data_IF_808482187759
#
_entry.id   IF_808482187759
#
_cell.length_a   1.000
_cell.length_b   1.000
_cell.length_c   1.000
_cell.angle_alpha   90.00
_cell.angle_beta   90.00
_cell.angle_gamma   90.00
#
_symmetry.space_group_name_H-M   'P 1'
#
loop_
_entity.id
_entity.type
_entity.pdbx_description
1 polymer ?
#
# COMPACT_ATOMS: atom_id res chain seq x y z
N UNK A 1 -31.59 45.20 -54.87
CA UNK A 1 -32.12 45.04 -53.42
C UNK A 1 -31.77 44.07 -53.42
N UNK A 2 -30.63 42.94 -53.16
CA UNK A 2 -29.61 43.48 -51.88
C UNK A 2 -30.76 43.17 -50.42
N UNK A 3 -30.87 41.69 -49.77
CA UNK A 3 -30.63 41.67 -48.36
C UNK A 3 -29.76 40.30 -48.04
N UNK A 4 -28.91 40.86 -47.60
CA UNK A 4 -27.65 39.80 -47.02
C UNK A 4 -27.60 39.77 -45.94
N UNK A 5 -27.67 38.37 -45.46
CA UNK A 5 -28.13 37.99 -43.83
C UNK A 5 -26.42 38.05 -43.44
N UNK A 6 -26.83 38.75 -42.29
CA UNK A 6 -25.56 38.53 -41.34
C UNK A 6 -24.94 37.60 -40.78
N UNK A 7 -23.75 37.51 -41.06
CA UNK A 7 -22.67 36.46 -40.71
C UNK A 7 -22.38 37.03 -38.94
N UNK A 8 -22.36 35.81 -38.17
CA UNK A 8 -22.05 35.55 -36.74
C UNK A 8 -21.19 35.55 -36.84
N UNK A 9 -19.97 36.41 -36.56
CA UNK A 9 -18.74 36.81 -35.66
C UNK A 9 -18.83 36.07 -34.39
N UNK A 10 -18.17 34.65 -34.03
CA UNK A 10 -18.27 34.29 -32.50
C UNK A 10 -16.82 34.92 -32.44
N UNK A 11 -17.19 35.91 -31.11
CA UNK A 11 -16.10 36.18 -30.02
C UNK A 11 -15.30 35.37 -29.69
N UNK A 12 -14.03 34.50 -30.10
CA UNK A 12 -13.33 33.42 -29.49
C UNK A 12 -12.21 34.19 -28.54
N UNK A 13 -12.47 35.18 -27.62
CA UNK A 13 -11.46 35.41 -26.47
C UNK A 13 -11.55 35.49 -24.87
N UNK A 14 -11.21 34.62 -24.46
CA UNK A 14 -10.63 33.82 -23.40
C UNK A 14 -9.72 32.89 -23.14
N UNK A 15 -9.55 31.88 -24.26
CA UNK A 15 -8.70 30.88 -24.60
C UNK A 15 -7.44 31.34 -25.29
N UNK A 16 -7.48 31.95 -26.19
CA UNK A 16 -6.30 32.38 -26.82
C UNK A 16 -5.29 33.42 -26.04
N UNK A 17 -5.95 34.37 -25.28
CA UNK A 17 -5.25 35.35 -23.93
C UNK A 17 -4.54 34.15 -23.15
N UNK A 18 -5.27 33.26 -22.18
CA UNK A 18 -4.59 32.36 -21.68
C UNK A 18 -3.25 31.32 -22.54
N UNK A 19 -3.57 30.81 -23.82
CA UNK A 19 -2.56 30.35 -24.53
C UNK A 19 -1.40 31.05 -24.47
N UNK A 20 -1.17 33.06 -24.77
CA UNK A 20 -0.45 33.71 -24.82
C UNK A 20 0.27 34.03 -23.73
N UNK A 21 -0.42 34.00 -22.92
CA UNK A 21 0.21 34.25 -21.04
C UNK A 21 1.03 32.67 -20.94
N UNK A 22 0.50 31.37 -21.60
CA UNK A 22 1.39 30.35 -20.99
C UNK A 22 2.38 30.23 -22.00
N UNK A 23 2.23 30.56 -22.89
CA UNK A 23 3.69 30.49 -24.01
C UNK A 23 4.64 31.86 -23.31
N UNK A 24 3.85 33.03 -23.19
CA UNK A 24 5.25 33.93 -22.49
C UNK A 24 6.14 33.41 -21.46
N UNK A 25 5.04 32.54 -20.35
CA UNK A 25 5.60 31.79 -19.20
C UNK A 25 6.99 30.76 -19.31
N UNK A 26 6.36 30.22 -20.38
CA UNK A 26 7.15 28.85 -20.99
C UNK A 26 8.49 29.94 -21.24
N UNK A 27 8.31 30.90 -22.45
CA UNK A 27 9.90 30.92 -22.77
C UNK A 27 10.66 31.77 -21.34
N UNK A 28 9.88 32.41 -20.36
CA UNK A 28 10.66 33.27 -19.05
C UNK A 28 11.03 31.54 -18.60
N UNK A 29 10.95 30.68 -17.95
CA UNK A 29 11.52 29.39 -17.45
C UNK A 29 12.37 29.13 -18.72
N UNK A 30 12.35 29.01 -19.65
CA UNK A 30 13.77 28.26 -20.50
C UNK A 30 14.75 29.28 -20.86
N UNK A 31 14.28 30.60 -20.64
CA UNK A 31 15.52 31.75 -20.40
C UNK A 31 16.29 31.48 -18.24
N UNK A 32 15.42 31.42 -18.13
CA UNK A 32 15.43 31.09 -16.57
C UNK A 32 16.75 29.65 -16.31
N UNK A 33 16.26 28.50 -17.23
CA UNK A 33 16.60 27.35 -17.23
C UNK A 33 17.97 27.30 -17.92
N UNK A 34 18.23 28.07 -19.28
CA UNK A 34 19.58 28.41 -19.68
C UNK A 34 20.25 29.17 -19.00
N UNK A 35 20.08 29.90 -18.52
CA UNK A 35 21.34 30.71 -17.39
C UNK A 35 21.80 29.90 -16.14
N UNK A 36 21.07 29.13 -15.59
CA UNK A 36 21.69 27.60 -14.72
C UNK A 36 21.92 26.67 -15.43
N UNK A 37 22.24 26.23 -16.88
CA UNK A 37 23.42 25.44 -17.18
C UNK A 37 25.02 25.99 -17.58
N UNK A 38 25.80 25.49 -16.33
CA UNK A 38 27.40 25.77 -16.26
C UNK A 38 27.70 25.73 -17.94
N UNK A 39 28.26 26.39 -18.72
CA UNK A 39 28.66 26.59 -19.94
C UNK A 39 29.82 25.33 -19.95
N UNK A 40 29.47 24.46 -20.78
CA UNK A 40 30.42 23.16 -21.55
C UNK A 40 31.42 23.91 -22.11
N UNK A 41 32.54 23.70 -21.67
CA UNK A 41 34.01 23.66 -22.43
C UNK A 41 34.19 22.78 -23.23
N UNK A 42 34.80 23.38 -24.51
CA UNK A 42 34.62 22.65 -25.94
C UNK A 42 36.07 21.20 -26.35
N UNK A 43 35.19 20.84 -27.14
CA UNK A 43 36.41 19.15 -27.20
C UNK A 43 37.73 19.71 -27.41
N UNK A 44 38.93 18.94 -27.33
CA UNK A 44 40.00 18.88 -27.40
C UNK A 44 41.06 17.52 -27.28
N UNK A 45 40.94 16.56 -28.33
CA UNK A 45 42.14 16.07 -28.78
C UNK A 45 43.26 16.32 -28.25
N UNK A 46 43.63 14.72 -28.00
CA UNK A 46 44.75 13.70 -27.60
C UNK A 46 46.05 14.05 -28.44
N UNK A 47 47.13 14.65 -28.36
CA UNK A 47 48.40 14.25 -28.67
C UNK A 47 49.56 13.62 -27.23
N UNK A 48 49.97 13.20 -27.78
CA UNK A 48 51.33 12.29 -26.51
C UNK A 48 52.73 13.19 -27.08
N UNK A 49 53.78 13.48 -26.03
CA UNK A 49 54.97 13.38 -26.23
C UNK A 49 55.96 13.65 -25.37
N UNK A 50 57.14 13.06 -25.54
CA UNK A 50 57.74 12.91 -24.06
C UNK A 50 59.10 13.75 -23.41
N UNK A 51 59.42 13.62 -22.32
CA UNK A 51 60.92 13.23 -21.51
C UNK A 51 61.09 15.09 -21.38
N UNK A 52 62.18 14.80 -20.13
CA UNK A 52 63.02 15.55 -19.91
C UNK A 52 62.87 17.30 -19.05
N UNK A 53 63.24 17.52 -17.77
CA UNK A 53 64.50 17.25 -17.27
C UNK A 53 64.98 18.33 -16.25
N UNK A 54 65.57 17.78 -15.05
CA UNK A 54 66.38 18.90 -14.15
C UNK A 54 65.87 19.44 -13.06
N UNK A 55 65.79 19.14 -11.60
CA UNK A 55 66.92 19.24 -10.58
C UNK A 55 67.77 21.32 -10.92
N UNK A 56 67.48 21.78 -9.68
CA UNK A 56 68.08 21.82 -8.12
C UNK A 56 67.83 23.17 -7.52
N UNK A 57 67.17 23.30 -6.47
CA UNK A 57 67.31 23.84 -5.09
C UNK A 57 67.76 25.43 -5.72
N UNK A 58 68.05 26.58 -4.04
CA UNK A 58 67.27 26.64 -2.63
C UNK A 58 67.60 27.97 -2.56
N UNK A 59 66.80 28.90 -1.98
CA UNK A 59 67.05 29.56 -0.72
C UNK A 59 66.25 30.12 -0.30
N UNK A 60 65.85 30.28 1.15
CA UNK A 60 65.07 31.22 2.08
C UNK A 60 64.26 32.01 2.27
N UNK A 61 62.79 32.64 2.37
CA UNK A 61 62.38 33.24 3.56
C UNK A 61 60.93 33.60 3.76
N UNK A 62 60.25 33.36 4.52
CA UNK A 62 59.21 33.89 5.63
C UNK A 62 58.05 34.99 4.87
N UNK A 63 56.56 34.04 4.47
CA UNK A 63 55.44 34.65 5.36
C UNK A 63 54.60 33.12 4.82
N UNK A 64 54.06 33.12 6.43
CA UNK A 64 52.08 33.01 6.50
C UNK A 64 51.11 32.10 5.93
N UNK A 65 50.79 31.48 6.29
CA UNK A 65 49.55 30.50 5.98
C UNK A 65 49.57 29.05 4.90
N UNK A 66 48.49 28.07 5.73
CA UNK A 66 47.97 27.78 5.12
C UNK A 66 48.11 25.97 5.08
N UNK A 67 47.81 25.18 6.71
CA UNK A 67 48.45 23.74 6.62
C UNK A 67 47.15 23.20 6.70
N UNK A 68 46.64 23.31 5.46
CA UNK A 68 45.78 22.22 5.53
C UNK A 68 45.74 20.56 5.81
N UNK A 69 45.25 20.19 6.87
CA UNK A 69 45.37 18.65 7.18
C UNK A 69 44.30 17.94 6.67
N UNK A 70 45.04 17.11 5.92
CA UNK A 70 44.15 15.61 5.70
C UNK A 70 43.39 15.13 6.32
N UNK A 71 41.93 15.34 6.57
CA UNK A 71 41.58 14.76 7.87
C UNK A 71 41.04 13.48 6.98
N UNK A 72 41.27 12.41 8.03
CA UNK A 72 40.99 10.85 7.54
C UNK A 72 39.53 10.81 7.60
N UNK A 73 38.97 10.50 6.34
CA UNK A 73 36.97 10.14 6.81
C UNK A 73 37.72 8.99 6.87
N UNK A 74 37.33 8.44 8.37
CA UNK A 74 36.84 7.16 8.54
C UNK A 74 35.44 6.89 7.89
N UNK A 75 35.48 5.91 7.08
CA UNK A 75 34.19 5.50 7.09
C UNK A 75 33.26 5.00 8.40
N UNK A 76 31.89 5.91 7.89
CA UNK A 76 31.06 5.30 9.46
C UNK A 76 30.68 4.32 9.48
N UNK A 77 31.22 4.06 11.27
CA UNK A 77 31.31 2.79 11.43
C UNK A 77 29.38 2.31 11.38
N UNK A 78 28.55 2.58 11.12
CA UNK A 78 27.28 2.29 10.51
C UNK A 78 26.54 3.18 8.99
N UNK A 79 26.16 1.71 8.12
CA UNK A 79 25.92 2.47 7.04
C UNK A 79 24.26 2.44 6.87
N UNK A 80 23.88 2.33 8.33
CA UNK A 80 22.15 3.10 8.66
C UNK A 80 22.69 4.78 8.95
N UNK A 81 21.42 5.69 8.90
CA UNK A 81 21.83 7.01 9.31
C UNK A 81 20.39 7.01 10.10
N UNK A 82 20.49 7.73 11.44
CA UNK A 82 19.24 8.18 12.03
C UNK A 82 19.34 9.58 12.16
N UNK A 83 18.35 10.10 11.79
CA UNK A 83 17.86 11.81 12.28
C UNK A 83 16.79 11.92 12.46
N UNK A 84 16.74 12.97 13.13
CA UNK A 84 15.28 13.21 13.73
C UNK A 84 15.31 14.81 13.05
N UNK A 85 14.19 15.03 12.43
CA UNK A 85 13.71 16.20 12.12
C UNK A 85 12.34 17.31 12.83
N UNK A 86 13.33 18.07 13.22
CA UNK A 86 12.56 19.00 14.03
C UNK A 86 12.29 20.86 13.19
N UNK A 87 11.33 21.49 13.50
CA UNK A 87 10.51 22.28 13.59
C UNK A 87 11.73 23.26 14.29
N UNK A 88 12.50 24.20 13.65
CA UNK A 88 12.70 25.13 14.27
C UNK A 88 12.70 26.68 14.19
N UNK A 89 12.00 27.01 15.73
CA UNK A 89 10.71 27.90 16.23
C UNK A 89 11.64 29.62 15.78
N UNK A 90 13.40 29.59 15.43
CA UNK A 90 13.45 30.65 15.05
C UNK A 90 12.94 31.19 13.35
N UNK A 91 13.73 30.12 12.53
CA UNK A 91 13.83 29.99 11.15
C UNK A 91 12.12 29.37 10.59
N UNK A 92 11.73 29.06 10.91
CA UNK A 92 10.42 28.71 10.66
C UNK A 92 10.83 27.31 10.03
N UNK A 93 11.69 26.47 9.53
CA UNK A 93 12.22 25.21 8.73
C UNK A 93 12.64 24.28 9.55
N UNK A 94 12.21 23.07 8.99
CA UNK A 94 12.41 21.79 9.29
C UNK A 94 13.90 21.45 9.24
N UNK A 95 15.04 21.14 10.32
CA UNK A 95 16.25 20.93 9.59
C UNK A 95 16.33 19.35 10.26
N UNK A 96 17.07 18.36 9.78
CA UNK A 96 17.53 16.85 10.41
C UNK A 96 18.82 16.95 11.15
N UNK A 97 18.32 17.15 12.98
CA UNK A 97 19.16 16.81 13.47
C UNK A 97 19.82 14.96 13.64
N UNK A 98 20.97 15.02 13.16
CA UNK A 98 21.46 13.47 13.33
C UNK A 98 21.26 13.11 14.99
N UNK A 99 20.46 11.68 15.07
CA UNK A 99 20.53 11.35 16.43
C UNK A 99 21.73 11.15 17.29
N UNK A 100 23.36 11.12 16.68
CA UNK A 100 24.22 10.84 17.40
C UNK A 100 24.90 12.36 17.60
N UNK A 101 25.12 12.74 18.42
CA UNK A 101 26.31 13.89 18.46
C UNK A 101 26.85 13.96 17.34
N UNK A 102 27.03 15.86 16.44
CA UNK A 102 27.79 15.86 15.65
C UNK A 102 27.96 15.34 14.41
N UNK A 103 26.87 14.82 13.03
CA UNK A 103 27.37 15.22 11.97
C UNK A 103 26.94 16.24 11.22
N UNK A 104 27.55 16.87 9.96
CA UNK A 104 27.13 17.94 9.10
C UNK A 104 25.99 17.47 8.41
N UNK A 105 25.79 18.21 7.91
CA UNK A 105 24.21 18.27 7.18
C UNK A 105 24.77 17.92 5.90
N UNK A 106 25.15 16.32 5.47
CA UNK A 106 25.32 16.12 4.19
C UNK A 106 23.81 16.33 3.59
N UNK A 107 24.13 16.24 1.85
CA UNK A 107 23.66 16.69 1.44
C UNK A 107 23.85 15.23 -0.03
N UNK A 108 22.49 14.82 -0.60
CA UNK A 108 21.96 13.82 -1.94
C UNK A 108 23.47 12.63 -2.14
N UNK A 109 24.16 13.57 -2.98
CA UNK A 109 25.33 12.41 -3.47
C UNK A 109 26.30 11.79 -1.98
N UNK A 110 26.92 12.50 -0.99
CA UNK A 110 26.92 12.28 -0.21
C UNK A 110 26.46 11.40 0.67
N UNK A 111 25.10 11.28 0.62
CA UNK A 111 24.68 10.76 1.44
C UNK A 111 24.09 8.59 0.71
N UNK A 112 24.07 9.22 -0.24
CA UNK A 112 24.26 7.99 -0.69
C UNK A 112 25.51 7.14 -1.15
N UNK A 113 26.97 7.44 -1.09
CA UNK A 113 28.23 7.55 -1.13
C UNK A 113 28.06 6.66 0.29
N UNK A 114 27.87 6.96 1.40
CA UNK A 114 28.37 6.73 2.36
C UNK A 114 27.14 5.61 3.33
N UNK A 115 25.80 6.20 2.87
CA UNK A 115 24.76 4.90 3.86
C UNK A 115 24.30 4.52 2.87
N UNK A 116 23.83 3.16 3.38
CA UNK A 116 22.37 2.20 2.64
C UNK A 116 21.39 2.70 2.99
N UNK A 117 20.80 3.25 3.64
CA UNK A 117 19.60 4.24 3.94
C UNK A 117 19.60 5.45 5.05
N UNK A 118 18.95 6.02 5.52
CA UNK A 118 18.45 7.22 6.17
C UNK A 118 16.70 6.59 7.12
N UNK A 119 16.72 7.05 7.80
CA UNK A 119 15.58 7.00 8.76
C UNK A 119 15.13 8.14 9.49
N UNK A 120 14.36 9.13 8.95
CA UNK A 120 14.21 10.55 9.37
C UNK A 120 12.81 10.16 10.79
N UNK A 121 13.15 11.14 11.22
CA UNK A 121 11.83 10.85 12.58
C UNK A 121 11.40 12.26 12.66
N UNK A 122 10.37 12.40 11.87
CA UNK A 122 9.31 13.54 12.16
C UNK A 122 8.76 13.99 13.32
N UNK A 123 8.97 14.62 14.12
CA UNK A 123 8.58 15.25 15.76
C UNK A 123 7.20 16.51 15.47
N UNK A 124 6.57 16.16 15.66
CA UNK A 124 5.16 17.05 15.84
C UNK A 124 4.93 17.53 16.97
N UNK A 125 4.45 18.44 17.42
CA UNK A 125 3.77 19.21 18.23
C UNK A 125 2.68 18.85 19.00
N UNK A 126 2.13 18.72 17.50
CA UNK A 126 0.48 18.46 17.81
C UNK A 126 0.08 17.74 16.82
N UNK A 127 1.11 16.35 16.37
CA UNK A 127 0.48 15.54 15.54
C UNK A 127 0.86 14.26 16.31
N UNK A 128 0.64 13.29 15.60
CA UNK A 128 1.05 12.10 15.96
C UNK A 128 2.72 12.25 15.27
N UNK A 129 4.14 11.55 15.90
CA UNK A 129 5.50 11.42 15.15
C UNK A 129 5.24 10.50 13.89
N UNK A 130 5.89 11.14 13.09
CA UNK A 130 5.94 10.12 11.76
C UNK A 130 7.42 9.71 11.36
N UNK A 131 7.62 8.37 10.95
CA UNK A 131 8.77 7.31 10.32
C UNK A 131 8.86 7.70 8.86
N UNK A 132 10.12 8.05 8.25
CA UNK A 132 10.18 7.75 6.82
C UNK A 132 11.90 7.40 6.83
N UNK A 133 11.68 6.27 6.18
CA UNK A 133 12.96 5.28 5.96
C UNK A 133 13.37 5.64 4.14
N UNK A 134 14.36 6.60 3.57
CA UNK A 134 14.79 6.66 2.49
C UNK A 134 15.91 5.56 2.13
N UNK A 135 15.81 4.85 1.19
CA UNK A 135 16.79 3.73 1.02
C UNK A 135 17.58 4.31 -0.89
N UNK A 136 19.20 3.96 -0.30
CA UNK A 136 20.18 4.45 -1.22
C UNK A 136 20.85 3.49 -2.04
N UNK A 137 21.00 2.14 -1.30
CA UNK A 137 21.60 0.99 -1.70
C UNK A 137 20.82 0.44 -2.78
N UNK A 138 21.28 0.35 -4.53
CA UNK A 138 20.51 -0.05 -5.33
C UNK A 138 20.62 -1.63 -4.92
N UNK A 139 21.70 -2.42 -4.14
CA UNK A 139 21.72 -4.14 -4.11
C UNK A 139 20.70 -4.34 -3.44
N UNK A 140 20.45 -3.42 -2.45
CA UNK A 140 19.01 -3.38 -1.05
C UNK A 140 18.06 -3.74 -1.44
N UNK A 141 18.31 -2.20 -2.67
CA UNK A 141 16.55 -2.21 -3.32
C UNK A 141 16.43 -3.52 -4.30
N UNK A 142 17.23 -3.77 -5.10
CA UNK A 142 17.26 -5.28 -5.72
C UNK A 142 16.27 -6.35 -5.29
N UNK A 143 17.32 -6.25 -4.01
CA UNK A 143 16.46 -7.43 -2.55
C UNK A 143 15.81 -7.48 -2.43
N UNK A 144 14.77 -6.18 -1.60
CA UNK A 144 13.67 -5.98 -1.45
C UNK A 144 12.55 -6.07 -2.61
N UNK A 145 13.00 -5.81 -4.24
CA UNK A 145 12.29 -5.98 -5.08
C UNK A 145 11.77 -7.56 -5.54
N UNK A 146 12.61 -8.24 -5.19
CA UNK A 146 12.51 -9.78 -5.46
C UNK A 146 11.94 -10.55 -4.50
N UNK A 147 12.09 -10.17 -3.41
CA UNK A 147 11.40 -10.40 -2.10
C UNK A 147 10.33 -10.04 -1.77
N UNK A 148 9.85 -9.18 -2.43
CA UNK A 148 8.62 -8.57 -2.21
C UNK A 148 7.81 -8.83 -3.19
N UNK A 149 7.55 -8.92 -4.24
CA UNK A 149 7.42 -9.05 -6.08
C UNK A 149 6.12 -9.23 -6.02
N UNK A 150 5.74 -10.52 -5.14
CA UNK A 150 4.32 -10.52 -4.78
C UNK A 150 3.46 -9.55 -3.87
N UNK A 151 3.99 -8.07 -3.68
CA UNK A 151 3.03 -6.81 -3.15
C UNK A 151 2.51 -5.97 -3.95
N UNK A 152 1.59 -5.88 -3.70
CA UNK A 152 1.23 -4.73 -5.09
C UNK A 152 1.41 -3.47 -4.95
N UNK A 153 1.90 -2.45 -3.84
CA UNK A 153 1.52 -1.37 -3.49
C UNK A 153 2.85 -0.82 -4.03
N UNK A 154 4.10 -1.75 -3.59
CA UNK A 154 5.52 -0.90 -3.94
C UNK A 154 6.42 -1.58 -4.78
N UNK A 155 6.69 -0.54 -5.58
CA UNK A 155 7.98 -1.08 -6.74
C UNK A 155 9.20 -0.57 -6.48
N UNK A 156 9.85 -1.02 -6.04
CA UNK A 156 11.30 -1.04 -5.79
C UNK A 156 12.05 -0.22 -6.57
N UNK A 157 12.06 0.48 -7.27
CA UNK A 157 12.31 1.19 -8.77
C UNK A 157 12.43 2.61 -8.37
N UNK A 158 14.03 3.15 -9.28
CA UNK A 158 14.02 4.86 -9.40
C UNK A 158 15.70 4.60 -9.04
N UNK A 159 16.25 5.79 -9.00
CA UNK A 159 17.46 5.65 -7.64
C UNK A 159 17.38 5.59 -6.26
N UNK A 160 16.43 6.09 -5.71
CA UNK A 160 15.99 5.71 -4.23
C UNK A 160 14.65 5.37 -4.01
N UNK A 161 14.60 4.85 -3.04
CA UNK A 161 12.65 4.51 -2.72
C UNK A 161 12.42 5.10 -0.95
N UNK A 162 11.77 5.70 -0.90
CA UNK A 162 11.03 6.33 0.42
C UNK A 162 9.70 5.45 0.80
N UNK A 163 9.89 4.97 1.74
CA UNK A 163 8.80 4.22 2.68
C UNK A 163 8.34 5.39 3.96
N UNK A 164 7.28 5.33 4.37
CA UNK A 164 6.65 6.04 5.14
C UNK A 164 5.83 5.31 6.20
N UNK A 165 6.09 5.38 7.47
CA UNK A 165 5.12 4.79 8.66
C UNK A 165 4.05 4.54 8.33
N UNK A 166 3.48 3.42 8.37
CA UNK A 166 4.03 2.01 9.27
C UNK A 166 4.94 1.11 8.51
N UNK A 167 5.55 1.45 7.19
CA UNK A 167 6.60 0.54 6.64
C UNK A 167 5.47 -0.89 5.93
N UNK A 168 4.37 -0.45 5.54
CA UNK A 168 3.87 -1.60 5.22
C UNK A 168 3.91 -3.09 4.58
N UNK A 169 4.54 -2.59 3.65
CA UNK A 169 5.18 -3.81 2.87
C UNK A 169 6.34 -4.76 3.85
N UNK A 170 7.12 -3.83 4.58
CA UNK A 170 7.96 -4.30 5.35
C UNK A 170 7.59 -5.30 6.34
N UNK A 171 6.37 -4.49 7.34
CA UNK A 171 6.45 -4.94 8.38
C UNK A 171 5.16 -6.63 8.43
N UNK A 172 4.07 -6.19 7.39
CA UNK A 172 3.47 -7.31 6.74
C UNK A 172 4.09 -8.25 6.14
N UNK A 173 5.60 -8.37 5.97
CA UNK A 173 6.41 -9.28 5.57
C UNK A 173 7.67 -9.93 6.13
N UNK A 174 7.62 -9.17 7.87
CA UNK A 174 8.58 -9.59 8.50
C UNK A 174 9.68 -10.41 9.01
N UNK A 175 8.45 -11.51 8.98
CA UNK A 175 9.13 -12.68 9.29
C UNK A 175 9.66 -13.65 8.21
N UNK A 176 9.36 -13.02 7.09
CA UNK A 176 10.19 -12.83 5.33
C UNK A 176 11.34 -12.17 5.12
N UNK A 177 11.47 -11.56 5.53
CA UNK A 177 12.32 -10.45 5.52
C UNK A 177 14.04 -10.81 6.46
N UNK A 178 13.24 -11.09 7.92
CA UNK A 178 14.25 -11.25 9.00
C UNK A 178 14.71 -12.72 8.67
N UNK A 179 13.89 -13.76 8.01
CA UNK A 179 14.44 -15.10 7.72
C UNK A 179 15.78 -14.89 6.13
N UNK A 180 14.69 -14.10 5.24
CA UNK A 180 15.81 -13.89 4.11
C UNK A 180 17.31 -12.78 4.41
N UNK A 181 17.00 -12.14 5.15
CA UNK A 181 18.29 -11.18 6.04
C UNK A 181 19.40 -12.27 6.32
N UNK A 182 18.70 -13.25 7.34
CA UNK A 182 20.44 -14.35 7.63
C UNK A 182 20.73 -15.55 7.19
N UNK A 183 20.04 -15.45 5.75
CA UNK A 183 21.16 -16.45 4.70
C UNK A 183 22.08 -16.11 4.08
N UNK A 184 22.86 -16.69 3.62
CA UNK A 184 24.00 -16.24 3.26
C UNK A 184 23.93 -15.66 1.52
N UNK A 185 24.53 -14.46 1.60
CA UNK A 185 24.76 -14.23 0.17
C UNK A 185 25.40 -14.99 -0.76
N UNK A 186 24.76 -15.16 -2.03
CA UNK A 186 25.29 -15.41 -3.26
C UNK A 186 26.70 -14.76 -3.53
N UNK A 187 27.14 -13.53 -3.66
CA UNK A 187 28.40 -13.17 -3.63
C UNK A 187 28.35 -12.34 -2.48
N UNK A 188 29.68 -11.27 -2.77
CA UNK A 188 29.52 -9.84 -2.05
C UNK A 188 28.74 -9.26 -1.96
N UNK A 189 28.09 -7.97 -3.16
CA UNK A 189 27.17 -7.61 -3.20
C UNK A 189 25.42 -8.08 -2.38
N UNK A 190 25.29 -9.50 -2.51
CA UNK A 190 24.09 -10.14 -2.51
C UNK A 190 24.14 -10.12 -0.57
N UNK A 191 25.46 -10.36 -0.17
CA UNK A 191 26.11 -10.40 1.35
C UNK A 191 25.74 -9.29 2.00
N UNK A 192 26.57 -7.88 1.31
CA UNK A 192 26.54 -6.59 1.80
C UNK A 192 24.40 -6.20 2.11
N UNK A 193 24.20 -6.54 1.04
CA UNK A 193 22.49 -6.15 1.26
C UNK A 193 21.70 -6.93 1.89
N UNK A 194 21.87 -7.96 2.40
CA UNK A 194 21.13 -8.78 3.33
C UNK A 194 21.55 -8.24 4.69
N UNK A 195 23.22 -8.03 4.83
CA UNK A 195 23.50 -7.47 6.12
C UNK A 195 23.04 -5.56 6.78
N UNK A 196 22.95 -4.95 5.21
CA UNK A 196 22.31 -3.70 4.85
C UNK A 196 20.36 -4.51 5.34
N UNK A 197 20.00 -5.05 4.86
CA UNK A 197 18.74 -5.74 5.19
C UNK A 197 18.07 -5.63 6.69
N UNK A 198 19.37 -6.22 7.56
CA UNK A 198 19.73 -6.69 8.78
C UNK A 198 19.58 -5.86 9.32
N UNK A 199 20.61 -4.42 9.40
CA UNK A 199 20.42 -3.07 9.57
C UNK A 199 19.01 -2.26 10.04
N UNK A 200 18.42 -2.68 8.52
CA UNK A 200 17.07 -1.69 8.30
C UNK A 200 15.98 -2.15 9.26
N UNK A 201 15.55 -3.25 9.31
CA UNK A 201 14.98 -4.13 10.08
C UNK A 201 15.45 -3.86 11.53
N UNK A 202 16.74 -3.93 12.04
CA UNK A 202 17.22 -3.74 13.30
C UNK A 202 16.60 -2.23 13.80
N UNK A 203 17.01 -1.04 12.87
CA UNK A 203 16.89 0.07 13.23
C UNK A 203 15.31 0.44 12.93
N UNK A 204 14.42 -0.36 12.36
CA UNK A 204 12.63 0.70 12.08
C UNK A 204 12.46 -0.18 13.51
N UNK A 205 12.71 -1.56 14.26
CA UNK A 205 12.70 -2.43 15.36
C UNK A 205 13.05 -1.83 16.36
N UNK A 206 14.02 -0.82 16.61
CA UNK A 206 14.34 0.24 17.75
C UNK A 206 13.74 1.32 17.93
N UNK A 207 13.18 1.92 17.54
CA UNK A 207 12.42 2.68 17.10
C UNK A 207 12.21 3.29 15.70
N UNK A 208 10.72 3.85 15.20
CA UNK A 208 10.38 3.47 13.99
C UNK A 208 10.39 4.68 13.50
N UNK A 209 10.37 5.71 14.66
CA UNK A 209 10.12 7.31 14.58
C UNK A 209 7.91 7.17 14.20
N UNK A 210 7.22 6.11 15.12
CA UNK A 210 6.03 6.00 15.20
C UNK A 210 6.23 5.79 16.27
N UNK A 211 5.34 6.04 17.34
CA UNK A 211 5.09 5.24 19.03
C UNK A 211 4.26 3.67 18.64
N UNK A 212 3.20 3.93 17.86
CA UNK A 212 2.16 3.16 17.63
C UNK A 212 2.96 1.87 17.02
N UNK A 213 3.88 2.30 16.01
CA UNK A 213 4.65 0.95 15.38
C UNK A 213 5.43 0.61 16.87
N UNK A 214 6.11 1.20 17.12
CA UNK A 214 7.31 0.26 18.37
C UNK A 214 6.66 -0.14 19.80
N UNK A 215 5.46 0.25 19.92
CA UNK A 215 4.42 -0.34 21.04
C UNK A 215 3.60 -1.77 20.48
N UNK A 216 3.98 -2.00 18.79
CA UNK A 216 3.49 -2.87 18.16
C UNK A 216 4.47 -4.17 18.35
N UNK A 217 5.74 -3.45 17.84
CA UNK A 217 7.19 -4.49 18.27
C UNK A 217 7.01 -4.87 19.61
N UNK A 218 7.12 -4.22 20.66
CA UNK A 218 7.48 -4.46 21.59
C UNK A 218 6.38 -5.64 22.39
N UNK A 219 5.07 -6.07 21.23
CA UNK A 219 4.08 -7.52 21.94
C UNK A 219 4.16 -8.40 21.15
N UNK A 220 4.70 -7.99 19.42
CA UNK A 220 4.47 -8.74 18.38
C UNK A 220 4.95 -10.43 18.74
N UNK A 221 5.52 -10.37 18.97
CA UNK A 221 6.11 -12.23 19.83
C UNK A 221 5.31 -12.50 20.44
N UNK A 222 4.60 -11.89 21.49
CA UNK A 222 3.68 -12.35 22.30
C UNK A 222 2.52 -12.54 21.50
N UNK A 223 2.36 -11.54 20.97
CA UNK A 223 0.86 -11.98 20.29
C UNK A 223 0.49 -13.33 19.13
N UNK A 224 1.74 -13.66 18.57
CA UNK A 224 1.92 -14.42 17.50
C UNK A 224 2.22 -15.94 18.34
N UNK A 225 3.14 -16.04 19.42
CA UNK A 225 2.99 -17.10 20.25
C UNK A 225 1.78 -17.59 20.86
N UNK A 226 0.74 -16.23 21.01
CA UNK A 226 -0.19 -17.07 21.50
C UNK A 226 -1.92 -16.81 20.43
N UNK A 227 -1.50 -16.64 19.08
CA UNK A 227 -2.41 -16.80 17.88
C UNK A 227 -3.36 -15.65 18.81
N UNK A 228 -3.37 -14.50 19.27
CA UNK A 228 -4.00 -13.72 19.63
C UNK A 228 -3.75 -12.14 18.72
N UNK A 229 -5.06 -11.30 18.67
CA UNK A 229 -4.43 -9.99 18.00
C UNK A 229 -5.31 -8.72 18.82
N UNK A 230 -4.79 -7.81 19.17
CA UNK A 230 -5.41 -6.58 19.58
C UNK A 230 -6.39 -5.61 18.07
N UNK A 231 -7.32 -5.09 18.62
CA UNK A 231 -7.91 -4.47 17.48
C UNK A 231 -7.49 -2.84 16.42
N UNK A 232 -6.21 -2.61 16.89
CA UNK A 232 -5.03 -1.30 16.56
C UNK A 232 -4.36 -2.54 15.63
N UNK A 233 -4.06 -3.61 16.02
CA UNK A 233 -2.99 -4.49 15.12
C UNK A 233 -3.66 -5.44 14.18
N UNK A 234 -5.04 -5.38 14.37
CA UNK A 234 -5.70 -5.87 13.05
C UNK A 234 -4.95 -5.94 11.31
N UNK A 235 -4.33 -4.92 11.02
CA UNK A 235 -4.06 -4.37 9.98
C UNK A 235 -2.80 -5.38 9.40
N UNK A 236 -2.39 -6.03 10.50
CA UNK A 236 -0.71 -6.95 10.67
C UNK A 236 -1.10 -8.08 10.28
N UNK A 237 -2.47 -8.77 10.46
CA UNK A 237 -2.75 -10.20 9.72
C UNK A 237 -3.61 -10.23 8.58
N UNK A 238 -3.70 -9.36 7.96
CA UNK A 238 -3.91 -9.25 6.57
C UNK A 238 -3.42 -8.45 5.12
N UNK A 239 -1.92 -9.32 4.67
CA UNK A 239 -1.26 -9.14 4.03
C UNK A 239 -2.01 -9.08 2.71
N UNK A 240 -2.40 -8.69 1.69
CA UNK A 240 -2.40 -8.48 -0.13
C UNK A 240 -2.26 -9.54 -0.29
N UNK A 241 -3.43 -10.30 -0.48
CA UNK A 241 -3.41 -11.99 -1.37
C UNK A 241 -3.42 -13.15 -0.54
N UNK A 242 -3.33 -12.83 0.81
CA UNK A 242 -3.76 -13.45 1.96
C UNK A 242 -5.37 -14.55 1.54
N UNK A 243 -5.70 -15.56 1.75
CA UNK A 243 -6.55 -16.19 1.89
C UNK A 243 -7.68 -15.43 3.54
N UNK A 244 -8.23 -15.63 3.19
CA UNK A 244 -9.95 -14.87 4.77
C UNK A 244 -10.84 -15.97 4.66
N UNK A 245 -10.99 -16.19 5.78
CA UNK A 245 -12.04 -17.30 5.97
C UNK A 245 -12.92 -16.44 6.63
N UNK A 246 -14.76 -16.24 6.12
CA UNK A 246 -15.39 -15.72 6.59
C UNK A 246 -16.88 -16.03 6.85
N UNK A 247 -17.64 -15.84 7.68
CA UNK A 247 -19.19 -16.39 7.88
C UNK A 247 -19.90 -14.94 7.80
N UNK A 248 -19.81 -13.74 7.11
CA UNK A 248 -20.70 -12.47 7.35
C UNK A 248 -21.45 -12.51 6.54
N UNK A 249 -21.28 -13.32 5.40
CA UNK A 249 -21.98 -13.20 3.91
C UNK A 249 -22.64 -14.40 4.15
N UNK A 250 -24.03 -14.59 4.65
CA UNK A 250 -25.16 -15.25 5.05
C UNK A 250 -25.52 -16.46 6.14
N UNK A 251 -23.98 -17.16 7.06
CA UNK A 251 -23.65 -17.66 7.53
C UNK A 251 -23.42 -18.31 7.12
N UNK A 252 -22.37 -18.82 5.85
CA UNK A 252 -22.38 -19.50 5.19
C UNK A 252 -20.46 -19.52 5.32
N UNK A 253 -20.01 -20.53 5.56
CA UNK A 253 -18.06 -20.57 4.86
C UNK A 253 -17.66 -19.93 3.66
N UNK A 254 -16.87 -19.45 3.96
CA UNK A 254 -16.23 -18.59 2.09
C UNK A 254 -14.92 -18.41 2.44
N UNK A 255 -14.06 -18.07 1.80
CA UNK A 255 -13.24 -17.68 1.50
C UNK A 255 -12.84 -16.57 0.51
N UNK A 256 -12.16 -15.91 1.22
CA UNK A 256 -12.19 -14.43 -0.09
C UNK A 256 -10.61 -14.00 -0.19
N UNK A 257 -9.97 -13.64 -1.29
CA UNK A 257 -8.54 -12.97 -1.08
C UNK A 257 -8.83 -11.33 -0.71
N UNK A 258 -7.98 -11.22 -0.06
CA UNK A 258 -7.07 -9.94 0.23
C UNK A 258 -6.73 -9.09 -0.60
N UNK A 259 -7.62 -7.91 -0.73
CA UNK A 259 -7.33 -7.01 -1.79
C UNK A 259 -5.73 -5.84 -0.98
N UNK A 260 -6.86 -5.02 0.28
CA UNK A 260 -6.49 -4.23 0.98
C UNK A 260 -7.03 -4.05 2.22
N UNK A 261 -6.20 -3.11 3.25
CA UNK A 261 -7.37 -2.82 4.68
C UNK A 261 -7.86 -1.43 3.97
N UNK A 262 -9.45 -0.79 4.24
CA UNK A 262 -9.82 0.77 4.02
C UNK A 262 -9.72 0.99 5.16
N UNK A 263 -8.56 2.15 5.44
CA UNK A 263 -8.56 3.03 6.40
C UNK A 263 -8.10 2.00 7.89
N UNK A 264 -7.30 2.33 9.01
CA UNK A 264 -6.50 3.53 9.14
C UNK A 264 -4.85 2.67 10.08
N UNK A 265 -3.84 3.15 9.79
CA UNK A 265 -2.85 3.06 10.15
C UNK A 265 -3.40 3.42 11.88
N UNK A 266 -3.25 3.14 13.05
CA UNK A 266 -4.62 3.46 13.87
C UNK A 266 -4.12 5.09 14.17
N UNK A 267 -5.40 5.53 13.81
CA UNK A 267 -5.77 6.81 14.72
C UNK A 267 -6.11 6.86 15.63
N UNK A 268 -5.23 7.34 17.05
CA UNK A 268 -5.65 6.86 18.04
C UNK A 268 -7.39 7.26 18.55
N UNK A 269 -8.16 6.70 19.29
CA UNK A 269 -9.09 7.14 19.59
C UNK A 269 -10.82 6.82 18.71
N UNK A 270 -10.16 5.87 17.28
CA UNK A 270 -10.55 5.81 16.30
C UNK A 270 -11.66 3.96 17.07
N UNK A 271 -12.81 4.24 17.06
CA UNK A 271 -13.43 3.32 17.50
C UNK A 271 -14.16 2.80 16.30
N UNK A 272 -14.24 3.56 15.23
CA UNK A 272 -14.44 2.73 14.03
C UNK A 272 -14.69 1.09 13.78
N UNK A 273 -15.10 0.53 13.23
CA UNK A 273 -15.09 -0.21 12.43
C UNK A 273 -14.06 -0.46 11.16
N UNK A 274 -13.32 -1.87 11.60
CA UNK A 274 -12.05 -2.32 10.48
C UNK A 274 -12.94 -2.60 9.58
N UNK A 275 -12.47 -2.13 7.91
CA UNK A 275 -12.81 -2.58 6.94
C UNK A 275 -11.77 -3.37 6.01
N UNK A 276 -12.12 -4.28 5.33
CA UNK A 276 -10.96 -5.65 4.87
C UNK A 276 -11.68 -5.37 3.70
N UNK A 277 -10.76 -4.96 2.58
CA UNK A 277 -11.21 -5.17 1.00
C UNK A 277 -10.97 -6.39 0.40
N UNK A 278 -11.64 -7.15 0.35
CA UNK A 278 -11.85 -8.60 -0.66
C UNK A 278 -11.97 -8.52 -1.83
N UNK A 279 -11.44 -9.44 -2.62
CA UNK A 279 -12.17 -10.12 -4.08
C UNK A 279 -12.75 -11.61 -3.69
N UNK A 280 -14.09 -12.16 -4.36
CA UNK A 280 -14.54 -13.29 -4.07
C UNK A 280 -14.55 -13.24 -5.81
N UNK A 281 -15.15 -14.31 -6.43
CA UNK A 281 -15.45 -14.46 -7.98
C UNK A 281 -16.59 -14.56 -7.74
N UNK A 282 -17.66 -14.01 -8.80
CA UNK A 282 -18.78 -14.29 -9.15
C UNK A 282 -19.09 -14.46 -10.81
N UNK A 283 -20.51 -15.18 -10.70
CA UNK A 283 -20.91 -15.02 -12.13
C UNK A 283 -21.78 -14.32 -12.69
N UNK A 284 -21.82 -13.42 -13.44
CA UNK A 284 -22.68 -12.50 -13.22
C UNK A 284 -23.57 -12.90 -14.67
N UNK A 285 -23.54 -13.98 -15.41
CA UNK A 285 -24.65 -14.55 -16.37
C UNK A 285 -24.02 -15.28 -16.95
N UNK A 286 -22.63 -14.45 -17.62
CA UNK A 286 -22.00 -15.14 -18.73
C UNK A 286 -20.82 -14.91 -18.78
N UNK A 287 -19.91 -14.48 -17.41
CA UNK A 287 -18.57 -14.80 -17.67
C UNK A 287 -18.31 -14.69 -16.18
N UNK A 288 -17.31 -15.50 -15.55
CA UNK A 288 -17.13 -15.73 -13.95
C UNK A 288 -15.88 -14.58 -13.89
N UNK A 289 -16.07 -13.65 -13.13
CA UNK A 289 -15.44 -12.37 -12.76
C UNK A 289 -15.10 -11.68 -11.36
N UNK A 290 -13.78 -11.70 -11.28
CA UNK A 290 -13.41 -10.73 -9.80
C UNK A 290 -14.73 -10.03 -9.66
N UNK A 291 -14.81 -9.94 -8.27
CA UNK A 291 -16.21 -8.87 -7.72
C UNK A 291 -15.59 -8.50 -6.21
N UNK A 292 -15.20 -7.24 -5.98
CA UNK A 292 -15.02 -6.58 -4.37
C UNK A 292 -15.59 -6.96 -3.39
N UNK A 293 -15.57 -6.94 -2.41
CA UNK A 293 -16.33 -7.19 -1.38
C UNK A 293 -15.53 -6.90 0.08
N UNK A 294 -16.65 -6.25 0.93
CA UNK A 294 -15.62 -5.68 2.12
C UNK A 294 -16.40 -6.50 3.51
N UNK A 295 -15.73 -6.72 4.02
CA UNK A 295 -15.52 -7.80 4.95
C UNK A 295 -15.49 -6.37 6.49
N UNK A 296 -16.37 -6.58 7.31
CA UNK A 296 -15.60 -5.60 8.58
C UNK A 296 -15.50 -6.24 10.16
N UNK A 297 -15.14 -5.70 10.91
CA UNK A 297 -14.86 -6.62 12.45
C UNK A 297 -14.94 -5.07 13.22
N UNK A 298 -16.07 -5.52 13.82
CA UNK A 298 -16.07 -4.41 14.85
C UNK A 298 -15.18 -4.13 16.11
N UNK A 299 -15.28 -2.61 16.78
CA UNK A 299 -14.67 -2.81 17.57
C UNK A 299 -14.73 -3.74 18.63
N UNK A 300 -12.92 -4.22 19.42
CA UNK A 300 -13.19 -4.70 20.62
C UNK A 300 -11.97 -4.57 21.32
N UNK A 301 -11.88 -4.21 22.63
CA UNK A 301 -11.12 -4.02 23.79
C UNK A 301 -10.33 -5.93 24.12
N UNK A 302 -9.01 -5.40 24.91
CA UNK A 302 -8.23 -6.20 24.40
C UNK A 302 -7.59 -7.36 23.74
N UNK A 303 -6.49 -7.97 23.38
CA UNK A 303 -6.50 -8.81 22.81
C UNK A 303 -7.80 -10.44 22.79
N UNK A 304 -7.85 -10.99 21.52
CA UNK A 304 -8.76 -11.78 21.11
C UNK A 304 -8.18 -13.17 20.32
N UNK A 305 -8.43 -14.12 19.98
CA UNK A 305 -7.45 -15.00 19.56
C UNK A 305 -8.37 -14.58 18.22
N UNK A 306 -7.34 -15.32 17.07
CA UNK A 306 -7.21 -14.91 15.87
C UNK A 306 -8.61 -15.49 15.47
N UNK A 307 -8.92 -16.62 15.47
CA UNK A 307 -9.77 -17.75 14.86
C UNK A 307 -11.34 -17.25 15.86
N UNK A 308 -11.32 -16.24 16.79
CA UNK A 308 -12.66 -15.78 17.07
C UNK A 308 -12.93 -14.74 16.16
N UNK A 309 -12.46 -14.01 15.53
CA UNK A 309 -12.89 -12.85 14.53
C UNK A 309 -13.84 -13.18 13.39
N UNK A 310 -14.65 -12.27 13.25
CA UNK A 310 -15.84 -12.52 12.51
C UNK A 310 -15.18 -12.79 10.75
N UNK A 311 -13.84 -12.12 10.73
CA UNK A 311 -13.09 -12.73 9.34
C UNK A 311 -11.86 -12.84 9.69
N UNK A 312 -10.43 -13.98 9.49
CA UNK A 312 -9.45 -14.29 9.67
C UNK A 312 -8.65 -15.29 8.69
N UNK A 313 -7.28 -14.93 8.69
CA UNK A 313 -6.92 -15.60 7.87
C UNK A 313 -6.80 -17.29 7.96
N UNK A 314 -7.04 -17.90 6.59
CA UNK A 314 -7.34 -19.11 6.46
C UNK A 314 -6.89 -19.99 7.24
N UNK A 315 -5.75 -19.88 7.85
CA UNK A 315 -4.38 -20.92 8.52
C UNK A 315 -4.97 -20.93 10.01
N UNK A 316 -5.81 -19.80 10.49
CA UNK A 316 -5.99 -19.79 11.46
C UNK A 316 -7.32 -20.55 12.23
N UNK A 317 -8.04 -21.43 11.26
CA UNK A 317 -9.51 -21.87 11.40
C UNK A 317 -9.26 -23.16 11.31
N UNK A 318 -9.69 -23.96 12.49
CA UNK A 318 -9.53 -25.27 12.30
C UNK A 318 -10.55 -26.14 11.21
N UNK A 319 -9.55 -26.88 11.22
CA UNK A 319 -9.84 -28.27 10.10
C UNK A 319 -9.83 -27.23 8.66
N UNK A 320 -8.93 -26.28 8.46
CA UNK A 320 -8.63 -25.67 7.04
C UNK A 320 -8.89 -26.72 5.66
N UNK A 321 -8.12 -27.69 5.94
CA UNK A 321 -8.43 -28.70 4.61
C UNK A 321 -9.52 -29.36 4.64
N UNK A 322 -10.63 -29.97 5.84
CA UNK A 322 -12.03 -29.82 5.29
C UNK A 322 -12.87 -28.87 4.86
N UNK A 323 -12.62 -27.44 5.41
CA UNK A 323 -13.04 -26.34 5.21
C UNK A 323 -13.07 -26.24 3.77
N UNK A 324 -11.78 -26.51 3.45
CA UNK A 324 -11.04 -26.25 1.70
C UNK A 324 -12.01 -27.28 0.92
N UNK A 325 -12.06 -28.35 0.91
CA UNK A 325 -12.56 -29.39 0.38
C UNK A 325 -14.14 -29.20 0.21
N UNK A 326 -14.65 -29.02 1.33
CA UNK A 326 -16.11 -28.77 1.07
C UNK A 326 -16.85 -27.10 0.82
N UNK A 327 -15.87 -26.32 0.13
CA UNK A 327 -15.55 -25.47 -0.55
C UNK A 327 -15.68 -25.20 -1.83
N UNK A 328 -14.24 -26.52 -2.06
CA UNK A 328 -14.35 -26.72 -3.64
C UNK A 328 -15.39 -27.43 -3.91
N UNK A 329 -15.60 -28.62 -3.19
CA UNK A 329 -17.03 -29.63 -3.62
C UNK A 329 -18.27 -28.73 -3.92
N UNK A 330 -18.40 -27.43 -3.36
CA UNK A 330 -19.67 -26.53 -3.62
C UNK A 330 -19.41 -25.48 -4.88
N UNK A 331 -18.07 -24.90 -4.54
CA UNK A 331 -17.64 -24.31 -6.48
C UNK A 331 -18.13 -25.01 -7.72
N UNK A 332 -17.25 -26.31 -7.40
CA UNK A 332 -17.56 -27.43 -8.57
C UNK A 332 -18.90 -27.06 -8.92
N UNK A 333 -19.84 -27.23 -7.76
CA UNK A 333 -21.74 -27.31 -8.51
C UNK A 333 -21.72 -25.90 -9.10
N UNK A 334 -21.22 -24.91 -8.16
CA UNK A 334 -21.91 -23.36 -8.51
C UNK A 334 -21.55 -23.38 -9.73
N UNK A 335 -20.07 -23.61 -10.73
CA UNK A 335 -19.70 -23.58 -11.69
C UNK A 335 -20.54 -24.45 -12.65
N UNK A 336 -20.24 -25.44 -12.03
CA UNK A 336 -21.67 -26.59 -13.49
C UNK A 336 -22.75 -26.71 -13.55
N UNK A 337 -23.77 -25.46 -12.61
CA UNK A 337 -25.00 -24.88 -12.69
C UNK A 337 -24.64 -23.34 -13.84
N UNK A 338 -23.94 -22.75 -13.39
CA UNK A 338 -23.64 -21.66 -14.14
C UNK A 338 -23.26 -21.35 -15.81
N UNK A 339 -22.65 -23.02 -15.63
CA UNK A 339 -22.18 -22.95 -17.29
C UNK A 339 -22.76 -23.97 -18.05
N UNK A 340 -24.22 -24.38 -17.49
CA UNK A 340 -25.28 -25.11 -18.17
C UNK A 340 -25.75 -24.85 -19.66
N UNK A 341 -25.98 -24.98 -20.80
CA UNK A 341 -26.44 -24.55 -21.96
C UNK A 341 -27.39 -23.88 -21.75
N UNK A 342 -27.79 -23.20 -22.44
CA UNK A 342 -29.14 -21.43 -22.06
C UNK A 342 -30.23 -22.53 -22.33
N UNK A 343 -30.17 -23.35 -23.35
CA UNK A 343 -31.47 -24.80 -23.97
C UNK A 343 -31.79 -25.49 -22.47
N UNK A 344 -30.55 -25.54 -21.39
CA UNK A 344 -30.83 -26.89 -20.51
C UNK A 344 -30.68 -25.71 -18.91
N UNK A 345 -31.01 -24.24 -18.63
CA UNK A 345 -31.07 -23.35 -17.70
C UNK A 345 -31.98 -23.84 -16.89
N UNK A 346 -32.95 -24.73 -17.21
CA UNK A 346 -34.01 -24.91 -16.39
C UNK A 346 -33.43 -25.97 -15.34
N UNK A 347 -33.71 -25.14 -13.78
CA UNK A 347 -33.80 -26.65 -12.64
C UNK A 347 -35.07 -26.75 -12.29
N UNK A 348 -35.52 -28.16 -11.40
CA UNK A 348 -35.99 -28.19 -10.21
C UNK A 348 -35.24 -28.07 -8.94
N UNK A 349 -35.72 -26.80 -8.04
CA UNK A 349 -34.82 -26.54 -6.66
C UNK A 349 -36.05 -26.66 -5.92
N UNK A 350 -35.56 -27.35 -4.44
CA UNK A 350 -36.17 -28.00 -3.79
C UNK A 350 -35.12 -27.59 -2.44
N UNK A 351 -35.87 -26.60 -1.75
CA UNK A 351 -35.21 -26.28 -0.53
C UNK A 351 -34.97 -24.65 0.22
N UNK A 352 -34.63 -24.12 0.93
CA UNK A 352 -35.26 -22.82 1.25
C UNK A 352 -34.05 -21.91 0.19
N UNK A 353 -34.96 -20.75 -0.27
CA UNK A 353 -34.86 -19.60 -1.58
C UNK A 353 -34.34 -18.57 -1.11
N UNK A 354 -33.84 -17.98 -1.43
CA UNK A 354 -33.21 -16.58 -1.16
C UNK A 354 -34.43 -15.35 -2.25
N UNK A 355 -35.45 -14.98 -1.41
CA UNK A 355 -36.07 -14.15 -2.06
C UNK A 355 -36.05 -12.60 -2.29
N UNK A 356 -35.56 -12.37 -3.16
CA UNK A 356 -35.36 -10.62 -3.47
C UNK A 356 -36.60 -9.80 -3.40
N UNK A 357 -36.50 -9.27 -2.80
CA UNK A 357 -37.89 -8.37 -3.00
C UNK A 357 -38.30 -7.34 -3.94
N UNK A 358 -36.91 -7.31 -4.81
CA UNK A 358 -37.19 -5.85 -5.91
C UNK A 358 -37.70 -6.87 -6.81
N UNK A 359 -37.93 -7.93 -7.38
CA UNK A 359 -38.51 -8.42 -8.17
C UNK A 359 -40.09 -8.71 -8.24
N UNK A 360 -40.47 -8.38 -7.01
CA UNK A 360 -41.79 -8.39 -7.02
C UNK A 360 -42.73 -7.33 -6.86
N UNK A 361 -42.69 -6.09 -7.67
CA UNK A 361 -43.17 -4.88 -7.21
C UNK A 361 -44.54 -5.30 -8.53
N UNK A 362 -44.95 -6.52 -8.49
CA UNK A 362 -46.43 -6.30 -9.52
C UNK A 362 -47.62 -7.18 -9.09
N UNK A 363 -47.79 -7.43 -8.04
CA UNK A 363 -48.93 -7.73 -7.33
C UNK A 363 -49.30 -7.22 -5.76
N UNK A 364 -50.14 -6.04 -6.21
CA UNK A 364 -50.37 -4.95 -4.86
C UNK A 364 -50.81 -5.82 -3.54
N UNK A 365 -50.99 -5.44 -2.35
CA UNK A 365 -51.39 -4.77 -2.01
C UNK A 365 -51.14 -3.96 -0.92
N UNK A 366 -52.64 -2.56 -1.81
CA UNK A 366 -52.64 -1.26 -1.30
C UNK A 366 -52.34 -0.88 0.21
N UNK A 367 -51.00 -0.07 0.81
CA UNK A 367 -50.72 0.90 1.77
C UNK A 367 -49.78 1.77 1.70
N UNK A 368 -50.90 2.81 1.48
CA UNK A 368 -50.18 4.76 1.43
C UNK A 368 -49.38 4.78 2.64
N UNK A 369 -48.34 5.02 2.53
CA UNK A 369 -47.90 6.32 3.43
C UNK A 369 -46.26 7.09 2.49
N UNK A 370 -46.35 8.12 2.15
CA UNK A 370 -45.35 8.65 1.71
C UNK A 370 -43.86 9.08 2.37
N UNK A 371 -42.94 8.67 1.61
CA UNK A 371 -41.63 9.80 1.94
C UNK A 371 -41.07 9.70 3.36
N UNK A 372 -39.55 10.46 3.31
CA UNK A 372 -38.47 10.25 2.83
C UNK A 372 -37.54 10.40 3.69
N UNK A 373 -36.37 9.52 3.51
CA UNK A 373 -34.92 9.90 4.18
C UNK A 373 -34.13 8.78 3.57
N UNK A 374 -33.00 9.57 2.79
CA UNK A 374 -31.74 8.69 2.38
C UNK A 374 -30.81 8.22 3.68
N UNK A 375 -30.50 7.32 3.63
CA UNK A 375 -29.56 7.07 4.26
C UNK A 375 -28.73 5.55 3.99
N UNK A 376 -27.20 5.30 3.48
CA UNK A 376 -27.00 4.74 2.81
C UNK A 376 -26.11 4.05 3.70
N UNK A 377 -27.20 2.41 3.93
CA UNK A 377 -26.53 1.15 4.69
C UNK A 377 -27.35 0.64 3.24
N UNK A 378 -26.57 -0.30 3.18
CA UNK A 378 -26.92 -1.64 2.11
C UNK A 378 -26.72 -2.57 2.66
N UNK A 379 -26.96 -3.04 3.86
CA UNK A 379 -27.02 -3.76 4.81
C UNK A 379 -28.33 -4.08 5.50
N UNK A 380 -29.60 -4.39 5.50
CA UNK A 380 -30.16 -5.29 5.63
C UNK A 380 -31.66 -5.45 4.76
N UNK A 381 -32.44 -6.71 4.71
CA UNK A 381 -33.52 -7.40 4.41
C UNK A 381 -33.95 -8.70 3.57
N UNK A 382 -32.96 -9.53 3.99
CA UNK A 382 -32.92 -11.25 3.48
C UNK A 382 -33.25 -11.77 4.86
N UNK A 383 -34.71 -12.15 4.36
CA UNK A 383 -35.78 -13.38 4.99
C UNK A 383 -35.25 -14.28 4.69
N UNK A 384 -35.17 -15.18 5.29
CA UNK A 384 -35.04 -16.48 4.92
C UNK A 384 -36.79 -17.26 5.42
N UNK A 385 -37.52 -17.67 3.87
CA UNK A 385 -39.04 -18.06 4.52
C UNK A 385 -39.18 -19.19 4.42
N UNK A 386 -39.18 -20.49 5.50
CA UNK A 386 -39.48 -22.05 5.62
C UNK A 386 -40.96 -21.91 5.62
N UNK A 387 -41.65 -22.50 3.95
CA UNK A 387 -42.64 -23.40 4.37
C UNK A 387 -42.74 -24.94 5.14
N UNK A 388 -43.50 -24.78 5.84
CA UNK A 388 -44.14 -25.37 6.51
C UNK A 388 -45.55 -25.28 6.28
N UNK A 389 -46.34 -26.83 6.20
CA UNK A 389 -47.65 -26.89 5.96
C UNK A 389 -48.39 -26.64 4.75
N UNK A 390 -48.30 -28.14 3.95
CA UNK A 390 -49.76 -29.04 3.59
C UNK A 390 -50.66 -27.74 3.09
N UNK A 391 -51.20 -27.29 2.08
CA UNK A 391 -52.17 -27.29 1.14
C UNK A 391 -51.89 -27.01 -0.29
N UNK A 392 -52.73 -28.21 -0.84
CA UNK A 392 -52.50 -28.19 -1.97
C UNK A 392 -53.34 -27.06 -2.83
N UNK A 393 -52.77 -26.32 -3.86
CA UNK A 393 -53.04 -26.06 -4.87
C UNK A 393 -51.96 -25.63 -5.97
N UNK A 394 -51.80 -26.48 -6.93
CA UNK A 394 -51.04 -26.56 -8.04
C UNK A 394 -51.02 -24.96 -9.01
N UNK A 395 -50.10 -24.05 -8.16
CA UNK A 395 -49.48 -23.33 -9.53
C UNK A 395 -47.72 -22.94 -9.77
N UNK A 396 -48.06 -23.65 -11.12
CA UNK A 396 -46.29 -23.42 -11.58
C UNK A 396 -46.35 -22.23 -12.04
N UNK A 397 -45.08 -21.61 -10.90
CA UNK A 397 -44.36 -20.51 -11.44
C UNK A 397 -43.40 -20.55 -12.14
N UNK A 398 -43.09 -20.27 -13.33
CA UNK A 398 -41.90 -20.59 -14.09
C UNK A 398 -41.17 -19.21 -13.28
N UNK A 399 -39.89 -19.38 -12.75
CA UNK A 399 -38.48 -18.47 -12.38
C UNK A 399 -36.83 -18.92 -13.34
N UNK A 400 -36.49 -17.50 -13.50
CA UNK A 400 -34.84 -17.88 -14.17
C UNK A 400 -34.09 -17.43 -12.22
N UNK A 401 -33.30 -18.31 -12.91
CA UNK A 401 -32.21 -18.30 -11.84
C UNK A 401 -31.20 -16.73 -11.85
N UNK A 402 -31.68 -16.01 -11.00
CA UNK A 402 -30.39 -14.99 -11.30
C UNK A 402 -29.53 -15.63 -9.86
N UNK A 403 -28.58 -16.45 -10.44
CA UNK A 403 -27.60 -16.60 -9.13
C UNK A 403 -26.81 -15.37 -8.75
N UNK A 404 -26.66 -15.37 -7.24
CA UNK A 404 -25.51 -14.30 -6.43
C UNK A 404 -24.52 -15.18 -6.44
N UNK A 405 -23.54 -15.42 -7.15
CA UNK A 405 -22.40 -15.94 -6.97
C UNK A 405 -21.43 -16.35 -6.15
N UNK A 406 -20.88 -17.48 -5.62
CA UNK A 406 -20.53 -17.97 -4.53
C UNK A 406 -19.11 -18.54 -4.64
N UNK A 407 -17.93 -18.11 -4.58
CA UNK A 407 -16.69 -18.71 -4.61
C UNK A 407 -15.61 -17.55 -3.57
#
# INVERSE_FOLDING_TARGET
MLEQDPTHEVSQTPVEDKIKSLEAKIAELESYYHKLKPQALPDGSAKGDTDKGDKVEKGKKADEEGKYGERNEQPPTSRARVVVNKLDTESGTRQDIPAAEAATPLKGNELESKFAFQLRKYLYPDDDDEGEVEIFNPDLRLLLKSLLKHYPYHHFLGETVSLSSPYECLVLNWDLLVTEANKEGKNEKDQVARDDLKLLLHTIKEGSGDEKLDDYFKIRETLKASRSITYQNLWTIFPPGTLVYSRQFLKYDQIFIVQDNARIWPRQGSRSRFSLSCWTYDWNGQVFQRRPITLSIDYFEGPRPIASLPAHPLEDTENVEEVKQKLITRGNLFRKYCTVPKESRMFKYAGKCIVDRKGFRGVSANLDHDDEEYNSNRADGLRLISRTDDNLNDKKGKQSMVGLGWA
#
